data_IF_721196655596
#
_entry.id   IF_721196655596
#
_cell.length_a   1.000
_cell.length_b   1.000
_cell.length_c   1.000
_cell.angle_alpha   90.00
_cell.angle_beta   90.00
_cell.angle_gamma   90.00
#
_symmetry.space_group_name_H-M   'P 1'
#
loop_
_entity.id
_entity.type
_entity.pdbx_description
1 polymer ?
#
# COMPACT_ATOMS: atom_id res chain seq x y z
N UNK A 1 13.96 -10.52 8.27
CA UNK A 1 14.09 -9.21 7.16
C UNK A 1 11.68 -9.37 7.46
N UNK A 2 11.64 -8.16 7.45
CA UNK A 2 9.97 -8.03 7.60
C UNK A 2 9.71 -7.04 6.59
N UNK A 3 8.17 -7.50 6.16
CA UNK A 3 7.43 -6.40 4.95
C UNK A 3 6.17 -6.31 5.26
N UNK A 4 6.12 -4.59 5.80
CA UNK A 4 5.05 -4.00 5.87
C UNK A 4 3.89 -4.01 4.66
N UNK A 5 2.66 -4.61 4.95
CA UNK A 5 2.24 -4.44 3.74
C UNK A 5 1.10 -3.77 3.87
N UNK A 6 0.66 -2.16 3.05
CA UNK A 6 -0.83 -1.44 2.96
C UNK A 6 -1.89 -2.10 2.15
N UNK A 7 -3.15 -2.36 3.06
CA UNK A 7 -4.37 -3.01 2.30
C UNK A 7 -5.47 -1.48 2.45
N UNK A 8 -5.37 -0.65 1.51
CA UNK A 8 -5.86 0.58 0.88
C UNK A 8 -7.30 0.48 0.41
N UNK A 9 -7.73 -1.05 0.72
CA UNK A 9 -9.17 -1.05 0.56
C UNK A 9 -10.10 -0.92 1.37
N UNK A 10 -11.21 0.03 1.33
CA UNK A 10 -12.58 -0.50 2.22
C UNK A 10 -12.56 -1.44 2.88
N UNK A 11 -12.71 -2.83 2.00
CA UNK A 11 -13.31 -3.82 2.32
C UNK A 11 -11.75 -4.62 2.93
N UNK A 12 -11.70 -4.90 4.38
CA UNK A 12 -10.59 -5.65 4.59
C UNK A 12 -10.40 -7.13 4.29
N UNK A 13 -10.96 -8.01 3.81
CA UNK A 13 -10.32 -8.98 2.62
C UNK A 13 -11.14 -9.41 1.48
N UNK A 14 -11.17 -7.92 0.80
CA UNK A 14 -11.53 -8.15 -0.60
C UNK A 14 -10.48 -8.35 -1.81
N UNK A 15 -10.31 -7.73 -2.70
CA UNK A 15 -9.65 -8.30 -4.07
C UNK A 15 -8.19 -7.57 -3.72
N UNK A 16 -7.88 -6.57 -2.93
CA UNK A 16 -6.53 -5.74 -3.07
C UNK A 16 -6.05 -6.94 -1.45
N UNK A 17 -6.96 -7.62 -0.87
CA UNK A 17 -6.23 -8.11 0.45
C UNK A 17 -6.06 -9.43 -0.53
N UNK A 18 -6.64 -9.67 -1.16
CA UNK A 18 -6.47 -11.41 -1.72
C UNK A 18 -4.76 -11.40 -2.58
N UNK A 19 -5.10 -10.42 -2.63
CA UNK A 19 -3.20 -9.91 -3.56
C UNK A 19 -2.38 -9.68 -2.60
N UNK A 20 -2.03 -8.93 -1.82
CA UNK A 20 -1.73 -8.93 -0.62
C UNK A 20 -1.39 -9.93 -0.29
N UNK A 21 -2.56 -10.99 0.46
CA UNK A 21 -1.88 -12.48 1.04
C UNK A 21 -1.31 -13.29 -0.29
N UNK A 22 -1.65 -13.15 -1.39
CA UNK A 22 -0.87 -14.00 -2.37
C UNK A 22 0.72 -13.66 -1.92
N UNK A 23 0.82 -12.19 -1.91
CA UNK A 23 2.13 -12.07 -1.87
C UNK A 23 3.19 -12.39 -0.80
N UNK A 24 1.97 -12.27 0.30
CA UNK A 24 2.45 -12.38 1.75
C UNK A 24 2.79 -13.80 1.91
N UNK A 25 2.30 -14.86 1.28
CA UNK A 25 2.23 -16.04 1.19
C UNK A 25 3.63 -16.39 0.81
N UNK A 26 3.93 -15.95 -0.26
CA UNK A 26 5.37 -16.09 -1.29
C UNK A 26 6.56 -15.77 -0.42
N UNK A 27 6.52 -14.85 -0.02
CA UNK A 27 7.69 -13.82 0.95
C UNK A 27 7.57 -15.03 2.21
N UNK A 28 6.74 -15.39 3.05
CA UNK A 28 7.02 -16.16 4.39
C UNK A 28 7.06 -17.59 4.23
N UNK A 29 7.15 -18.22 2.49
CA UNK A 29 7.58 -18.80 1.80
C UNK A 29 9.27 -19.32 2.14
N UNK A 30 9.43 -17.19 1.75
CA UNK A 30 11.25 -17.44 1.68
C UNK A 30 11.37 -16.96 2.75
N UNK A 31 10.80 -17.16 3.93
CA UNK A 31 11.27 -16.48 5.47
C UNK A 31 11.01 -15.24 5.85
N UNK A 32 10.45 -14.58 4.98
CA UNK A 32 10.41 -13.14 5.38
C UNK A 32 9.10 -12.65 5.58
N UNK A 33 9.11 -12.30 6.62
CA UNK A 33 7.95 -11.81 8.31
C UNK A 33 7.05 -11.12 7.36
N UNK A 34 5.82 -11.07 7.21
CA UNK A 34 4.91 -10.13 6.16
C UNK A 34 3.97 -9.40 7.36
N UNK A 35 3.57 -8.24 7.28
CA UNK A 35 2.15 -8.15 8.04
C UNK A 35 1.63 -7.21 7.36
N UNK A 36 -0.12 -7.36 7.21
CA UNK A 36 -0.94 -7.13 6.76
C UNK A 36 -1.12 -5.69 7.35
N UNK A 37 -1.62 -4.49 7.07
CA UNK A 37 -2.17 -3.58 8.00
C UNK A 37 -3.34 -2.94 6.78
N UNK A 38 -4.38 -2.82 7.59
CA UNK A 38 -5.79 -2.41 6.63
C UNK A 38 -5.53 -0.91 7.42
N UNK A 39 -5.87 -0.18 6.23
CA UNK A 39 -5.56 1.43 6.59
C UNK A 39 -6.78 1.88 5.81
N UNK A 40 -7.39 1.19 4.74
CA UNK A 40 -8.43 1.54 3.98
C UNK A 40 -9.73 1.35 4.87
N UNK A 41 -9.84 1.22 6.13
CA UNK A 41 -11.16 0.36 6.97
C UNK A 41 -12.01 1.88 6.89
N UNK A 42 -11.69 3.19 7.18
CA UNK A 42 -12.02 4.55 7.50
C UNK A 42 -11.98 5.49 6.31
N UNK A 43 -12.76 6.41 6.39
CA UNK A 43 -12.62 7.55 5.58
C UNK A 43 -11.34 8.27 6.23
N UNK A 44 -10.36 8.87 5.21
CA UNK A 44 -8.95 9.43 5.54
C UNK A 44 -8.77 10.92 5.08
N UNK A 45 -8.65 11.46 5.33
CA UNK A 45 -8.65 12.21 5.33
C UNK A 45 -7.32 12.91 5.15
N UNK A 46 -6.50 13.88 3.54
CA UNK A 46 -5.31 14.30 2.84
C UNK A 46 -4.57 14.91 4.38
N UNK A 47 -3.06 15.07 3.91
CA UNK A 47 -2.35 15.81 4.52
C UNK A 47 -3.01 17.61 4.64
N UNK A 48 -3.52 18.35 5.77
CA UNK A 48 -3.80 19.29 5.72
C UNK A 48 -2.53 20.44 5.81
N UNK A 49 -0.94 20.02 5.53
CA UNK A 49 -0.04 21.16 5.57
C UNK A 49 0.41 21.67 6.91
N UNK A 50 -0.36 21.45 8.08
CA UNK A 50 -0.59 22.10 9.08
C UNK A 50 0.78 22.12 9.86
N UNK A 51 2.03 20.83 9.42
CA UNK A 51 3.38 21.22 10.12
C UNK A 51 3.60 20.92 11.53
N UNK A 52 2.28 19.53 12.44
CA UNK A 52 2.12 19.82 13.62
C UNK A 52 3.36 18.71 13.42
N UNK A 53 3.44 17.33 12.72
CA UNK A 53 4.47 16.36 12.59
C UNK A 53 5.80 16.66 12.97
N UNK A 54 6.54 17.69 12.18
CA UNK A 54 7.45 18.68 12.65
C UNK A 54 8.45 18.81 13.78
N UNK A 55 6.93 18.76 14.69
CA UNK A 55 7.05 19.40 16.18
C UNK A 55 6.88 18.02 17.33
N UNK A 56 6.07 17.12 16.81
CA UNK A 56 5.52 16.11 17.66
C UNK A 56 6.60 14.71 17.28
N UNK A 57 6.71 15.13 16.28
CA UNK A 57 7.34 13.58 15.72
C UNK A 57 6.41 12.33 14.73
N UNK A 58 5.14 13.00 15.09
CA UNK A 58 4.12 12.10 14.84
C UNK A 58 3.02 13.22 13.77
N UNK A 59 1.62 12.00 13.22
CA UNK A 59 0.68 13.19 12.60
C UNK A 59 -0.11 13.47 13.53
N UNK A 60 -0.53 14.92 13.86
CA UNK A 60 -1.36 14.99 14.97
C UNK A 60 -2.44 14.91 14.93
N UNK A 61 -3.35 14.07 13.92
CA UNK A 61 -4.63 13.42 13.53
C UNK A 61 -4.64 11.89 14.08
N UNK A 62 -3.47 11.23 14.20
CA UNK A 62 -3.51 10.22 15.12
C UNK A 62 -3.73 9.18 13.76
N UNK A 63 -4.44 8.11 14.53
CA UNK A 63 -5.32 7.08 13.52
C UNK A 63 -4.31 6.21 13.23
N UNK A 64 -4.74 5.33 12.09
CA UNK A 64 -3.86 4.15 11.60
C UNK A 64 -2.27 4.72 10.78
N UNK A 65 -2.17 6.23 10.65
CA UNK A 65 -0.78 6.85 10.29
C UNK A 65 0.41 6.33 11.24
N UNK A 66 -0.28 6.61 12.57
CA UNK A 66 0.64 7.01 13.89
C UNK A 66 0.85 5.38 13.91
N UNK A 67 0.55 4.78 13.79
CA UNK A 67 0.76 3.00 14.06
C UNK A 67 1.63 2.56 12.93
N UNK A 68 0.99 2.73 11.62
CA UNK A 68 1.61 2.81 10.47
C UNK A 68 3.19 3.30 10.70
N UNK A 69 3.61 4.44 10.96
CA UNK A 69 5.08 5.11 11.45
C UNK A 69 5.95 4.70 11.97
N UNK A 70 5.16 3.75 13.48
CA UNK A 70 5.73 3.11 13.91
C UNK A 70 6.26 1.91 13.64
N UNK A 71 5.26 1.10 12.84
CA UNK A 71 5.89 -0.16 12.13
C UNK A 71 6.48 -0.15 11.28
N UNK A 72 6.46 1.04 9.99
CA UNK A 72 7.27 1.44 8.77
C UNK A 72 8.99 1.34 9.75
N UNK A 73 9.26 1.89 10.59
CA UNK A 73 10.63 1.82 11.77
C UNK A 73 11.22 0.58 11.71
N UNK A 74 10.70 -0.82 11.75
CA UNK A 74 10.90 -1.96 11.87
C UNK A 74 10.67 -2.66 10.84
N UNK A 75 10.66 -1.91 9.54
CA UNK A 75 10.37 -2.88 8.44
C UNK A 75 11.37 -2.74 7.36
N UNK A 76 11.81 -3.40 6.71
CA UNK A 76 13.01 -3.57 6.03
C UNK A 76 12.57 -3.23 4.57
N UNK A 77 11.09 -4.00 4.19
CA UNK A 77 10.23 -3.14 2.69
C UNK A 77 8.91 -3.50 3.04
N UNK A 78 8.33 -2.38 1.75
CA UNK A 78 7.11 -2.07 1.93
C UNK A 78 6.39 -2.61 0.60
N UNK A 79 5.05 -2.82 1.00
CA UNK A 79 4.05 -2.64 -0.23
C UNK A 79 2.50 -2.07 0.15
N UNK A 80 2.29 -1.66 -0.94
CA UNK A 80 1.14 -0.44 -1.05
C UNK A 80 0.40 -1.07 -2.22
N UNK A 81 -0.84 -1.33 -1.41
CA UNK A 81 -2.43 -2.09 -1.98
C UNK A 81 -3.49 -1.29 -1.93
N UNK A 82 -4.03 -1.51 -3.32
CA UNK A 82 -5.08 -0.41 -3.38
C UNK A 82 -6.20 -0.68 -4.34
N UNK A 83 -7.68 -0.80 -4.46
CA UNK A 83 -8.53 -0.92 -5.19
C UNK A 83 -8.79 0.54 -6.03
N UNK A 84 -8.69 0.20 -7.57
CA UNK A 84 -9.09 0.84 -8.46
C UNK A 84 -10.43 1.63 -8.36
N UNK A 85 -10.29 3.18 -7.96
CA UNK A 85 -11.74 3.76 -7.61
C UNK A 85 -11.94 4.66 -9.23
N UNK A 86 -12.54 4.95 -9.86
CA UNK A 86 -12.13 5.76 -11.07
C UNK A 86 -11.25 5.94 -11.84
N UNK A 87 -10.35 5.08 -12.15
CA UNK A 87 -8.83 5.10 -12.69
C UNK A 87 -7.84 5.81 -11.70
N UNK A 88 -8.31 5.56 -10.22
CA UNK A 88 -7.41 6.08 -9.33
C UNK A 88 -7.34 5.39 -7.99
N UNK A 89 -6.21 5.29 -7.22
CA UNK A 89 -6.27 4.19 -5.90
C UNK A 89 -7.53 5.10 -4.74
N UNK A 90 -7.87 4.28 -4.17
CA UNK A 90 -8.93 4.66 -3.55
C UNK A 90 -8.19 6.14 -2.76
N UNK A 91 -9.49 6.61 -2.23
CA UNK A 91 -9.42 8.40 -1.50
C UNK A 91 -9.10 7.72 -0.25
N UNK A 92 -9.19 6.65 0.57
CA UNK A 92 -8.67 6.35 1.71
C UNK A 92 -7.02 5.97 1.84
N UNK A 93 -6.96 5.41 0.69
CA UNK A 93 -5.50 5.07 0.43
C UNK A 93 -4.61 6.25 0.10
N UNK A 94 -5.22 7.13 -0.49
CA UNK A 94 -4.43 8.33 -1.16
C UNK A 94 -4.38 9.26 0.02
N UNK A 95 -5.30 9.38 1.58
CA UNK A 95 -5.12 10.23 1.93
C UNK A 95 -4.47 9.83 3.08
N UNK A 96 -4.08 8.27 3.51
CA UNK A 96 -3.10 7.99 4.27
C UNK A 96 -1.79 7.87 3.91
N UNK A 97 -1.48 7.69 2.35
CA UNK A 97 -0.48 8.09 2.08
C UNK A 97 0.26 9.37 2.18
N UNK A 98 -0.28 10.57 1.82
CA UNK A 98 -0.06 11.77 1.81
C UNK A 98 0.18 12.38 3.46
N UNK A 99 -1.14 11.35 4.37
CA UNK A 99 -0.16 11.42 5.55
C UNK A 99 0.95 11.42 5.97
N UNK A 100 1.31 9.72 5.97
CA UNK A 100 2.94 8.92 6.25
C UNK A 100 3.42 9.50 5.51
N UNK A 101 3.43 9.89 4.04
CA UNK A 101 4.59 10.62 3.36
C UNK A 101 5.07 11.62 4.25
N UNK A 102 4.72 12.83 4.89
CA UNK A 102 4.47 13.63 5.30
C UNK A 102 5.32 13.79 6.74
N UNK A 103 4.45 12.75 7.63
CA UNK A 103 5.09 12.42 9.25
C UNK A 103 6.24 11.11 9.24
N UNK A 104 6.35 10.27 8.20
CA UNK A 104 7.16 9.58 8.30
C UNK A 104 8.05 8.83 7.13
N UNK A 105 7.93 10.31 5.97
CA UNK A 105 8.65 9.82 5.24
C UNK A 105 9.69 9.43 5.25
N UNK A 106 10.67 10.21 6.24
CA UNK A 106 12.61 9.98 6.26
C UNK A 106 12.42 8.37 6.43
N UNK A 107 11.16 7.50 6.80
CA UNK A 107 11.76 6.04 7.75
C UNK A 107 11.26 5.63 6.66
N UNK A 108 10.85 5.84 5.17
CA UNK A 108 10.12 5.07 3.88
C UNK A 108 11.92 5.17 2.66
N UNK A 109 12.63 6.30 3.14
CA UNK A 109 13.60 6.60 2.57
C UNK A 109 14.58 4.96 2.30
N UNK A 110 15.08 4.87 1.34
CA UNK A 110 15.27 3.60 0.28
C UNK A 110 14.96 2.10 0.79
N UNK A 111 14.20 2.16 1.67
CA UNK A 111 13.73 0.88 1.62
C UNK A 111 12.97 0.01 -0.06
N UNK A 112 13.24 -1.14 0.00
CA UNK A 112 12.64 -1.43 -1.33
C UNK A 112 11.04 -1.56 -0.72
N UNK A 113 10.50 -1.35 -2.27
CA UNK A 113 8.75 -1.25 -2.03
C UNK A 113 8.15 -1.92 -3.38
N UNK A 114 7.19 -2.64 -3.50
CA UNK A 114 6.37 -2.97 -4.15
C UNK A 114 4.75 -2.46 -4.42
N UNK A 115 4.13 -2.56 -5.21
CA UNK A 115 2.53 -2.07 -5.12
C UNK A 115 1.90 -2.97 -6.04
N UNK A 116 0.87 -3.07 -5.54
CA UNK A 116 -0.55 -3.92 -6.10
C UNK A 116 -1.27 -2.90 -6.64
N UNK A 117 -2.55 -3.04 -7.54
CA UNK A 117 -3.81 -2.90 -7.76
C UNK A 117 -4.85 -4.05 -8.02
N UNK A 118 -5.57 -4.16 -7.07
CA UNK A 118 -7.18 -5.05 -7.87
C UNK A 118 -7.88 -3.88 -8.58
N UNK A 119 -8.75 -4.44 -9.82
CA UNK A 119 -9.86 -3.66 -10.59
C UNK A 119 -10.65 -4.89 -11.21
N UNK A 120 -11.87 -4.28 -11.47
CA UNK A 120 -12.98 -5.27 -11.95
C UNK A 120 -12.68 -5.32 -13.32
N UNK A 121 -12.07 -3.98 -13.80
CA UNK A 121 -11.90 -4.07 -15.62
C UNK A 121 -10.63 -3.19 -15.84
N UNK A 122 -10.79 -2.04 -15.95
CA UNK A 122 -9.64 -0.99 -16.01
C UNK A 122 -9.52 0.20 -15.10
N UNK A 123 -8.46 0.62 -15.39
CA UNK A 123 -7.91 2.39 -14.75
C UNK A 123 -6.83 1.74 -14.05
N UNK A 124 -6.08 0.52 -13.91
CA UNK A 124 -4.94 -0.01 -12.96
C UNK A 124 -3.91 1.00 -13.71
N UNK A 125 -3.39 0.99 -14.61
CA UNK A 125 -1.93 1.56 -14.93
C UNK A 125 -1.82 2.95 -14.62
N UNK A 126 -3.33 3.78 -14.37
CA UNK A 126 -3.04 5.01 -14.07
C UNK A 126 -3.21 5.18 -12.34
N UNK A 127 -3.55 3.92 -11.60
CA UNK A 127 -3.29 4.00 -10.11
C UNK A 127 -1.81 3.67 -9.62
N UNK A 128 -1.27 2.74 -10.37
CA UNK A 128 0.03 2.06 -10.12
C UNK A 128 0.45 3.65 -10.28
N UNK A 129 0.53 4.32 -11.36
CA UNK A 129 1.41 5.38 -11.68
C UNK A 129 0.79 6.73 -10.41
N UNK A 130 0.06 6.51 -9.62
CA UNK A 130 -0.20 7.32 -8.05
C UNK A 130 0.61 6.82 -7.19
N UNK A 131 0.47 5.68 -7.15
CA UNK A 131 1.42 5.04 -6.02
C UNK A 131 2.86 5.28 -6.49
N UNK A 132 3.27 5.08 -7.44
CA UNK A 132 4.26 4.93 -7.73
C UNK A 132 5.38 6.77 -7.10
N UNK A 133 4.20 7.40 -7.37
CA UNK A 133 5.09 8.73 -6.99
C UNK A 133 5.68 8.93 -5.62
N UNK A 134 4.64 8.08 -4.67
CA UNK A 134 5.43 7.86 -3.54
C UNK A 134 6.72 7.29 -3.07
N UNK A 135 7.34 5.94 -3.42
CA UNK A 135 8.54 5.16 -3.58
C UNK A 135 9.83 5.91 -4.51
N UNK A 136 9.22 6.55 -5.97
CA UNK A 136 10.04 7.54 -6.51
C UNK A 136 10.53 8.95 -5.71
N UNK A 137 9.66 9.79 -4.82
CA UNK A 137 10.46 10.70 -4.76
C UNK A 137 11.26 10.45 -3.22
N UNK A 138 10.69 8.95 -2.46
CA UNK A 138 11.30 8.60 -1.30
C UNK A 138 12.58 7.72 -1.68
N UNK A 139 13.15 8.09 -2.77
CA UNK A 139 14.63 6.88 -3.21
C UNK A 139 13.99 5.56 -3.53
N UNK A 140 13.08 4.80 -3.52
CA UNK A 140 12.04 3.81 -2.98
C UNK A 140 13.07 2.95 -3.85
N UNK A 141 13.73 1.43 -4.32
CA UNK A 141 13.85 0.75 -5.10
C UNK A 141 12.28 0.15 -5.55
N UNK A 142 11.64 0.42 -6.93
CA UNK A 142 10.59 -0.48 -6.38
C UNK A 142 10.87 -1.88 -7.45
N UNK A 143 10.24 -2.70 -6.74
CA UNK A 143 10.68 -4.26 -7.04
C UNK A 143 8.95 -4.67 -7.66
N UNK A 144 9.42 -5.20 -8.96
CA UNK A 144 7.94 -5.49 -9.82
C UNK A 144 8.17 -7.23 -10.34
N UNK A 145 7.01 -7.66 -10.34
CA UNK A 145 7.02 -9.43 -11.33
C UNK A 145 7.16 -8.82 -12.35
N UNK A 146 6.85 -9.76 -13.34
CA UNK A 146 7.13 -10.17 -14.67
C UNK A 146 6.29 -8.92 -15.57
N UNK A 147 5.07 -8.65 -15.12
CA UNK A 147 4.24 -7.56 -15.81
C UNK A 147 3.84 -6.21 -14.47
N UNK A 148 2.85 -5.58 -14.90
CA UNK A 148 2.19 -4.21 -13.93
C UNK A 148 1.47 -5.47 -12.92
N UNK A 149 1.98 -5.20 -11.56
CA UNK A 149 1.26 -5.57 -10.50
C UNK A 149 0.17 -5.44 -10.18
N UNK A 150 -0.86 -5.77 -11.05
CA UNK A 150 -2.66 -5.45 -10.77
C UNK A 150 -2.80 -6.68 -11.17
N UNK A 151 -4.31 -7.34 -9.99
CA UNK A 151 -4.84 -8.23 -10.41
C UNK A 151 -6.37 -7.73 -11.27
N UNK A 152 -7.67 -8.75 -11.76
CA UNK A 152 -8.66 -8.73 -11.76
C UNK A 152 -9.79 -9.48 -10.99
N UNK A 153 -10.84 -8.53 -10.79
CA UNK A 153 -11.64 -9.72 -10.01
C UNK A 153 -12.74 -8.61 -9.64
N UNK A 154 -13.80 -8.92 -9.27
CA UNK A 154 -14.99 -8.65 -8.11
C UNK A 154 -14.97 -9.31 -7.25
N UNK A 155 -14.73 -10.14 -6.58
CA UNK A 155 -14.21 -10.87 -5.46
C UNK A 155 -13.25 -11.35 -5.46
N UNK A 156 -12.91 -11.92 -4.27
CA UNK A 156 -11.53 -12.69 -3.93
C UNK A 156 -11.22 -13.89 -4.64
N UNK A 157 -12.55 -14.77 -4.76
CA UNK A 157 -12.39 -15.67 -5.63
C UNK A 157 -12.01 -15.57 -7.29
N UNK A 158 -12.47 -14.64 -8.13
CA UNK A 158 -12.38 -13.92 -9.06
C UNK A 158 -10.78 -13.40 -9.38
N UNK A 159 -9.95 -13.07 -7.84
CA UNK A 159 -8.63 -12.50 -8.42
C UNK A 159 -7.79 -14.22 -8.10
N UNK A 160 -8.13 -15.03 -7.46
CA UNK A 160 -7.43 -16.28 -7.15
C UNK A 160 -7.43 -16.86 -8.86
N UNK A 161 -8.47 -16.50 -9.65
CA UNK A 161 -8.53 -17.03 -11.02
C UNK A 161 -7.47 -16.17 -12.19
N UNK A 162 -7.24 -15.44 -11.64
CA UNK A 162 -6.44 -14.20 -12.16
C UNK A 162 -4.65 -14.77 -12.33
N UNK A 163 -4.47 -15.82 -12.91
CA UNK A 163 -3.48 -16.20 -13.10
C UNK A 163 -2.29 -15.54 -13.35
N UNK A 164 -2.22 -14.58 -14.79
CA UNK A 164 -1.04 -13.60 -14.90
C UNK A 164 -1.61 -12.77 -14.04
N UNK A 165 -2.37 -11.75 -13.00
CA UNK A 165 -2.13 -11.33 -12.17
C UNK A 165 -1.45 -11.82 -10.70
N UNK A 166 -1.11 -13.15 -10.61
CA UNK A 166 -0.73 -13.48 -9.42
C UNK A 166 0.47 -14.14 -10.20
N UNK A 167 1.19 -14.02 -11.04
CA UNK A 167 2.28 -14.13 -11.08
C UNK A 167 3.33 -13.40 -11.27
#
# INVERSE_FOLDING_TARGET
MKVLMFNGSPKAKGCTYTALEEMAKVLNEEGIETEIMHVGAHPQGSCMGCGGCSKTGECVYGGEVVEAAKKLKEADGVVFGSPVHYASISGNMMGFLHRLSWSAGKDLKYKPAAMVVSARRAGTTSALDEIAKIPEFFHMPLINGNYWPMVHGSTPDDVRKDEEGLQ
#
